data_IF_183685123225
#
_entry.id   IF_183685123225
#
_cell.length_a   1.000
_cell.length_b   1.000
_cell.length_c   1.000
_cell.angle_alpha   90.00
_cell.angle_beta   90.00
_cell.angle_gamma   90.00
#
_symmetry.space_group_name_H-M   'P 1'
#
loop_
_entity.id
_entity.type
_entity.pdbx_description
1 polymer ?
#
# COMPACT_ATOMS: atom_id res chain seq x y z
N UNK A 1 26.15 -5.48 -8.14
CA UNK A 1 27.02 -5.58 -6.55
C UNK A 1 27.01 -7.20 -6.53
N UNK A 2 28.50 -7.89 -6.26
CA UNK A 2 28.65 -9.15 -5.70
C UNK A 2 27.03 -9.70 -4.68
N UNK A 3 26.78 -10.69 -4.83
CA UNK A 3 26.25 -11.01 -3.94
C UNK A 3 26.80 -11.00 -2.47
N UNK A 4 27.87 -12.12 -2.45
CA UNK A 4 28.62 -11.76 -1.29
C UNK A 4 28.76 -10.92 -0.46
N UNK A 5 29.25 -9.81 -1.36
CA UNK A 5 29.52 -8.31 -0.49
C UNK A 5 28.11 -7.41 -0.28
N UNK A 6 26.95 -7.65 -0.91
CA UNK A 6 25.71 -7.03 -0.57
C UNK A 6 25.39 -7.99 0.34
N UNK A 7 25.82 -9.51 0.74
CA UNK A 7 24.89 -10.16 1.94
C UNK A 7 25.96 -9.53 3.50
N UNK A 8 27.05 -9.13 3.00
CA UNK A 8 27.63 -8.53 4.18
C UNK A 8 27.59 -7.35 4.83
N UNK A 9 27.39 -6.68 3.92
CA UNK A 9 26.87 -5.47 4.05
C UNK A 9 25.42 -5.18 4.46
N UNK A 10 24.15 -6.02 3.99
CA UNK A 10 23.07 -6.13 4.75
C UNK A 10 23.41 -6.58 6.40
N UNK A 11 24.31 -7.97 6.84
CA UNK A 11 24.27 -8.11 7.92
C UNK A 11 24.97 -7.12 8.64
N UNK A 12 25.97 -5.98 8.47
CA UNK A 12 26.61 -5.04 8.99
C UNK A 12 25.69 -3.88 9.10
N UNK A 13 24.71 -3.95 8.50
CA UNK A 13 23.79 -2.71 8.60
C UNK A 13 22.60 -2.99 9.75
N UNK A 14 22.04 -4.19 9.79
CA UNK A 14 21.54 -5.23 10.77
C UNK A 14 21.86 -5.00 12.11
N UNK A 15 23.21 -5.12 12.35
CA UNK A 15 23.89 -5.51 13.41
C UNK A 15 24.16 -3.89 14.49
N UNK A 16 24.52 -3.08 12.93
CA UNK A 16 24.50 -1.73 13.64
C UNK A 16 23.42 -1.11 14.51
N UNK A 17 21.98 -1.57 13.25
CA UNK A 17 20.74 -0.12 13.78
C UNK A 17 20.20 -1.43 14.41
N UNK A 18 19.90 -2.67 15.18
CA UNK A 18 19.69 -3.75 16.18
C UNK A 18 21.12 -2.61 17.54
N UNK A 19 22.14 -2.76 17.04
CA UNK A 19 22.93 -2.07 18.24
C UNK A 19 22.98 -0.49 19.21
N UNK A 20 22.27 0.45 17.63
CA UNK A 20 21.87 1.29 18.00
C UNK A 20 20.52 1.81 18.47
N UNK A 21 19.42 1.16 18.39
CA UNK A 21 18.39 0.85 18.61
C UNK A 21 17.99 0.26 20.01
N UNK A 22 19.45 -0.21 21.00
CA UNK A 22 19.60 -1.18 22.35
C UNK A 22 18.63 -2.15 22.27
N UNK A 23 18.65 -2.81 21.25
CA UNK A 23 17.56 -4.45 20.90
C UNK A 23 16.33 -3.79 20.28
N UNK A 24 15.53 -2.66 20.34
CA UNK A 24 14.20 -2.06 20.73
C UNK A 24 13.88 -2.13 19.45
N UNK A 25 13.82 -3.27 18.16
CA UNK A 25 13.44 -2.90 16.66
C UNK A 25 12.92 -4.30 16.49
N UNK A 26 12.30 -4.43 15.69
CA UNK A 26 11.08 -5.18 14.78
C UNK A 26 11.24 -5.33 13.60
N UNK A 27 11.03 -6.56 12.94
CA UNK A 27 10.84 -6.47 11.42
C UNK A 27 9.45 -6.52 10.59
N UNK A 28 9.28 -5.65 10.34
CA UNK A 28 7.84 -5.17 9.27
C UNK A 28 7.88 -6.73 8.48
N UNK A 29 7.13 -7.66 8.79
CA UNK A 29 7.49 -8.69 8.10
C UNK A 29 6.03 -9.05 7.73
N UNK A 30 5.87 -9.21 5.63
CA UNK A 30 4.59 -8.91 4.93
C UNK A 30 4.26 -10.74 4.59
N UNK A 31 5.31 -11.03 4.35
CA UNK A 31 5.32 -12.43 3.72
C UNK A 31 5.83 -12.44 2.11
N UNK A 32 5.78 -11.36 1.98
CA UNK A 32 6.74 -10.87 0.25
C UNK A 32 7.84 -11.15 0.31
N UNK A 33 8.26 -11.44 -1.08
CA UNK A 33 9.85 -11.94 -1.21
C UNK A 33 10.83 -10.68 -0.47
N UNK A 34 10.47 -9.60 -0.59
CA UNK A 34 11.68 -8.66 -0.08
C UNK A 34 11.68 -8.86 1.30
N UNK A 35 10.64 -8.88 1.98
CA UNK A 35 10.87 -9.00 3.45
C UNK A 35 10.88 -10.52 3.96
N UNK A 36 10.77 -11.42 3.31
CA UNK A 36 11.70 -13.05 3.16
C UNK A 36 12.72 -12.67 3.13
N UNK A 37 13.06 -12.31 2.50
CA UNK A 37 14.85 -12.45 1.97
C UNK A 37 15.59 -11.55 3.11
N UNK A 38 14.72 -10.29 3.72
CA UNK A 38 15.58 -9.76 4.89
C UNK A 38 15.05 -10.43 6.37
N UNK A 39 14.00 -11.30 6.97
CA UNK A 39 14.21 -11.91 7.20
C UNK A 39 15.66 -13.24 7.57
N UNK A 40 15.74 -13.50 6.45
CA UNK A 40 16.42 -14.44 6.44
C UNK A 40 17.70 -13.84 6.83
N UNK A 41 18.17 -13.27 5.90
CA UNK A 41 19.29 -12.06 6.80
C UNK A 41 19.48 -12.21 8.16
N UNK A 42 18.59 -11.16 8.54
CA UNK A 42 18.28 -11.15 10.42
C UNK A 42 18.67 -13.03 11.26
N UNK A 43 18.37 -13.72 10.39
CA UNK A 43 18.33 -15.21 10.58
C UNK A 43 19.66 -15.38 10.95
N UNK A 44 20.55 -14.76 9.99
CA UNK A 44 22.11 -15.16 9.37
C UNK A 44 22.86 -14.06 10.49
N UNK A 45 22.34 -12.98 10.95
CA UNK A 45 23.20 -12.11 11.64
C UNK A 45 23.07 -12.58 13.18
N UNK A 46 22.41 -13.69 13.51
CA UNK A 46 22.71 -14.51 15.20
C UNK A 46 21.92 -13.64 16.16
N UNK A 47 20.60 -13.12 15.46
CA UNK A 47 19.22 -12.02 16.29
C UNK A 47 18.59 -12.58 16.19
N UNK A 48 18.12 -13.90 15.78
CA UNK A 48 16.93 -14.69 15.43
C UNK A 48 15.43 -14.58 16.10
N UNK A 49 16.27 -14.64 17.51
CA UNK A 49 15.32 -14.60 18.77
C UNK A 49 15.08 -13.62 19.24
N UNK A 50 15.78 -12.68 19.08
CA UNK A 50 15.73 -11.58 19.91
C UNK A 50 14.98 -10.13 18.87
N UNK A 51 14.89 -10.20 17.68
CA UNK A 51 14.20 -9.13 16.89
C UNK A 51 13.05 -10.15 16.38
N UNK A 52 11.48 -9.37 16.73
CA UNK A 52 10.19 -9.69 17.06
C UNK A 52 10.03 -9.53 15.26
N UNK A 53 9.21 -10.27 14.51
CA UNK A 53 8.58 -10.25 12.83
C UNK A 53 7.18 -9.71 13.29
N UNK A 54 6.88 -9.16 12.89
CA UNK A 54 5.88 -8.46 12.93
C UNK A 54 4.69 -8.53 11.41
N UNK A 55 3.80 -8.98 11.59
CA UNK A 55 3.10 -9.16 10.22
C UNK A 55 1.28 -8.49 10.79
N UNK A 56 1.18 -7.57 9.99
CA UNK A 56 -0.02 -6.61 10.01
C UNK A 56 -1.52 -8.02 9.03
N UNK A 57 -2.19 -8.26 9.98
CA UNK A 57 -2.85 -9.26 9.28
C UNK A 57 -4.14 -8.16 9.15
N UNK A 58 -4.57 -7.45 7.87
CA UNK A 58 -5.67 -6.93 7.42
C UNK A 58 -7.09 -7.46 7.42
N UNK A 59 -7.24 -8.87 7.28
CA UNK A 59 -8.10 -9.80 6.76
C UNK A 59 -8.38 -9.80 5.02
N UNK A 60 -7.61 -8.94 4.32
CA UNK A 60 -7.62 -9.04 2.82
C UNK A 60 -6.68 -9.15 2.16
N UNK A 61 -5.27 -9.96 2.86
CA UNK A 61 -4.18 -10.60 2.39
C UNK A 61 -4.86 -11.90 1.61
N UNK A 62 -3.80 -12.29 0.13
CA UNK A 62 -4.24 -13.91 0.24
C UNK A 62 -3.69 -14.63 1.22
N UNK A 63 -4.66 -15.87 1.23
CA UNK A 63 -4.29 -16.97 2.34
C UNK A 63 -3.61 -17.86 2.06
N UNK A 64 -2.87 -17.89 1.14
CA UNK A 64 -0.99 -18.26 0.90
C UNK A 64 -0.48 -17.58 1.89
N UNK A 65 -0.48 -16.34 1.71
CA UNK A 65 0.26 -15.08 2.01
C UNK A 65 0.39 -15.53 3.78
N UNK A 66 -0.80 -15.54 4.02
CA UNK A 66 -1.04 -15.60 5.52
C UNK A 66 -0.53 -17.08 6.13
N UNK A 67 -1.20 -18.27 5.57
CA UNK A 67 -0.32 -19.49 5.45
C UNK A 67 1.05 -19.97 5.66
N UNK A 68 1.58 -19.18 4.68
CA UNK A 68 3.53 -18.99 4.85
C UNK A 68 3.41 -18.29 6.01
N UNK A 69 3.16 -16.95 6.39
CA UNK A 69 3.26 -16.20 7.99
C UNK A 69 3.31 -17.11 9.08
N UNK A 70 2.35 -17.91 8.92
CA UNK A 70 2.13 -19.06 10.00
C UNK A 70 3.04 -20.19 10.01
N UNK A 71 3.45 -20.49 9.38
CA UNK A 71 4.82 -21.52 8.70
C UNK A 71 6.17 -21.09 8.83
N UNK A 72 5.96 -19.73 8.68
CA UNK A 72 7.49 -19.65 8.77
C UNK A 72 8.71 -19.90 10.16
N UNK A 73 9.53 -20.44 9.81
CA UNK A 73 10.24 -21.36 10.72
C UNK A 73 10.95 -20.28 11.85
N UNK A 74 10.23 -19.47 12.19
CA UNK A 74 10.67 -18.38 13.37
C UNK A 74 9.88 -18.32 14.37
N UNK A 75 10.46 -18.37 16.18
CA UNK A 75 9.56 -18.61 16.83
C UNK A 75 8.81 -17.05 17.50
N UNK A 76 9.63 -15.82 17.10
CA UNK A 76 9.23 -14.88 16.90
C UNK A 76 7.95 -14.04 16.24
N UNK A 77 6.85 -14.90 15.92
CA UNK A 77 6.38 -13.67 14.87
C UNK A 77 5.19 -13.73 15.66
N UNK A 78 4.75 -12.42 15.91
CA UNK A 78 3.65 -11.15 15.90
C UNK A 78 2.53 -11.29 15.39
N UNK A 79 1.23 -11.30 15.26
CA UNK A 79 0.39 -11.78 14.53
C UNK A 79 -0.38 -9.98 14.91
N UNK A 80 -0.37 -9.02 14.40
CA UNK A 80 -1.25 -7.78 14.73
C UNK A 80 -2.47 -7.73 13.90
N UNK A 81 -3.02 -7.39 14.51
CA UNK A 81 -4.65 -7.48 13.79
C UNK A 81 -5.25 -5.95 13.57
N UNK A 82 -5.95 -5.15 12.97
CA UNK A 82 -6.07 -4.01 12.62
C UNK A 82 -7.44 -3.52 14.17
N UNK A 83 -7.60 -2.49 14.31
CA UNK A 83 -8.62 -2.05 15.17
C UNK A 83 -9.93 -2.06 14.45
N UNK A 84 -9.78 -1.75 13.93
CA UNK A 84 -11.36 -1.75 12.88
C UNK A 84 -11.54 -2.91 11.75
N UNK A 85 -12.80 -3.35 11.20
CA UNK A 85 -12.26 -4.50 10.22
C UNK A 85 -12.18 -3.96 8.86
N UNK A 86 -11.74 -4.58 7.76
CA UNK A 86 -11.44 -3.67 6.35
C UNK A 86 -13.15 -3.09 5.62
N UNK A 87 -13.57 -3.89 6.26
CA UNK A 87 -15.66 -3.29 5.51
C UNK A 87 -15.93 -2.04 6.10
N UNK A 88 -15.77 -2.22 7.72
CA UNK A 88 -16.07 -1.08 8.96
C UNK A 88 -15.44 0.41 8.33
N UNK A 89 -14.44 0.03 7.56
CA UNK A 89 -12.96 0.78 7.50
C UNK A 89 -14.04 2.29 5.97
N UNK A 90 -13.88 0.75 5.28
CA UNK A 90 -14.18 1.60 3.76
C UNK A 90 -16.15 2.06 3.81
N UNK A 91 -16.46 1.40 4.97
CA UNK A 91 -18.07 2.36 5.20
C UNK A 91 -17.96 3.55 5.60
N UNK A 92 -17.00 3.58 6.65
CA UNK A 92 -16.66 4.54 7.30
C UNK A 92 -16.77 6.16 6.99
N UNK A 93 -15.36 5.58 6.42
CA UNK A 93 -14.11 6.79 5.43
C UNK A 93 -14.89 6.99 4.01
N UNK A 94 -14.91 5.91 3.46
CA UNK A 94 -14.66 5.42 2.37
C UNK A 94 -13.65 4.96 1.43
N UNK A 95 -14.10 4.50 -0.05
CA UNK A 95 -13.28 3.33 -0.34
C UNK A 95 -12.01 3.79 -1.13
N UNK A 96 -10.82 3.13 -1.05
CA UNK A 96 -9.61 3.37 -2.18
C UNK A 96 -10.09 3.68 -3.66
N UNK A 97 -9.74 4.61 -4.63
CA UNK A 97 -10.09 4.88 -5.85
C UNK A 97 -8.74 5.50 -6.18
N UNK A 98 -8.79 5.64 -7.82
CA UNK A 98 -7.71 6.26 -8.54
C UNK A 98 -6.42 6.38 -8.01
N UNK A 99 -5.98 6.70 -7.70
CA UNK A 99 -4.66 6.75 -6.49
C UNK A 99 -4.44 7.20 -5.49
N UNK A 100 -3.54 6.57 -4.13
CA UNK A 100 -3.77 7.06 -3.00
C UNK A 100 -3.38 8.51 -2.77
N UNK A 101 -2.42 9.16 -3.98
CA UNK A 101 -2.30 10.52 -3.40
C UNK A 101 -3.66 11.35 -3.73
N UNK A 102 -4.59 10.97 -4.72
CA UNK A 102 -6.13 11.78 -5.32
C UNK A 102 -6.83 10.70 -4.11
N UNK A 103 -6.61 10.15 -3.73
CA UNK A 103 -7.91 9.35 -2.61
C UNK A 103 -7.73 10.37 -1.47
N UNK A 104 -6.47 10.76 -1.20
CA UNK A 104 -5.92 11.08 0.44
C UNK A 104 -6.66 12.84 -0.43
N UNK A 105 -6.21 13.36 -1.10
CA UNK A 105 -6.56 15.08 -1.08
C UNK A 105 -8.13 14.99 -1.48
N UNK A 106 -9.15 14.07 -1.84
CA UNK A 106 -10.63 14.24 -2.30
C UNK A 106 -11.29 13.76 -0.76
N UNK A 107 -10.11 12.87 -0.38
CA UNK A 107 -11.05 12.71 1.41
C UNK A 107 -10.80 14.13 2.45
N UNK A 108 -9.72 14.47 2.37
CA UNK A 108 -9.70 15.81 2.93
C UNK A 108 -10.33 16.42 2.60
N UNK A 109 -10.53 16.89 1.18
CA UNK A 109 -11.72 17.70 0.67
C UNK A 109 -13.13 17.20 1.29
N UNK A 110 -13.54 16.46 0.68
CA UNK A 110 -15.02 16.01 1.05
C UNK A 110 -15.62 15.95 2.23
N UNK A 111 -14.26 15.81 3.36
CA UNK A 111 -15.18 16.05 4.91
C UNK A 111 -14.92 17.61 5.20
N UNK A 112 -14.12 18.35 4.94
CA UNK A 112 -13.66 19.79 5.16
C UNK A 112 -14.25 20.53 4.17
N UNK A 113 -15.49 20.94 3.36
CA UNK A 113 -15.96 21.29 2.64
C UNK A 113 -15.65 23.18 3.06
N UNK A 114 -16.50 23.09 4.15
CA UNK A 114 -16.40 24.19 4.38
C UNK A 114 -15.52 25.00 5.03
N UNK A 115 -14.50 24.34 5.26
CA UNK A 115 -12.81 24.88 5.94
C UNK A 115 -12.29 25.42 4.92
N UNK A 116 -12.51 25.96 4.24
CA UNK A 116 -11.20 26.50 3.06
C UNK A 116 -9.59 26.15 3.72
N UNK A 117 -9.33 27.17 4.82
CA UNK A 117 -8.05 26.43 5.13
C UNK A 117 -7.64 25.18 5.25
N UNK A 118 -8.19 24.41 6.09
CA UNK A 118 -7.80 22.86 6.07
C UNK A 118 -8.13 22.62 4.63
N UNK A 119 -8.90 22.64 3.64
CA UNK A 119 -8.50 22.34 2.36
C UNK A 119 -7.71 22.89 1.28
N UNK A 120 -7.44 23.54 1.38
CA UNK A 120 -6.36 24.76 0.75
C UNK A 120 -5.24 23.65 -0.15
N UNK A 121 -4.62 22.82 0.46
CA UNK A 121 -3.84 21.69 -0.34
C UNK A 121 -4.57 20.66 -1.08
N UNK A 122 -5.91 19.77 -0.76
CA UNK A 122 -6.14 18.92 -0.76
C UNK A 122 -7.03 19.44 -2.68
N UNK A 123 -7.73 21.15 -2.46
CA UNK A 123 -8.11 22.16 -3.40
C UNK A 123 -6.79 22.55 -4.41
N UNK A 124 -5.60 22.43 -4.42
CA UNK A 124 -4.63 22.42 -4.92
C UNK A 124 -4.71 21.16 -5.81
N UNK A 125 -4.04 20.13 -5.64
CA UNK A 125 -3.92 18.85 -6.01
C UNK A 125 -5.66 18.64 -6.40
N UNK A 126 -6.62 18.43 -6.10
CA UNK A 126 -7.77 18.67 -6.82
C UNK A 126 -7.91 19.29 -8.55
N UNK A 127 -8.09 20.48 -7.91
CA UNK A 127 -8.13 21.31 -9.06
C UNK A 127 -6.64 22.06 -9.70
N UNK A 128 -5.38 21.62 -9.92
CA UNK A 128 -4.12 22.36 -10.07
C UNK A 128 -3.84 23.60 -9.88
N UNK A 129 -4.83 24.22 -9.34
CA UNK A 129 -4.67 25.85 -8.78
C UNK A 129 -4.14 26.00 -7.55
N UNK A 130 -2.89 26.74 -7.47
CA UNK A 130 -2.32 27.28 -6.23
C UNK A 130 -2.95 28.27 -5.18
N UNK A 131 -2.62 28.30 -4.25
CA UNK A 131 -3.12 29.06 -3.51
C UNK A 131 -2.35 29.38 -2.41
N UNK A 132 -1.78 31.00 -2.62
CA UNK A 132 -2.02 31.60 -1.61
C UNK A 132 -2.16 32.63 -0.47
N UNK A 133 -2.40 32.46 0.98
CA UNK A 133 -3.34 33.03 1.62
C UNK A 133 -4.76 32.99 1.24
N UNK A 134 -4.91 31.50 0.50
CA UNK A 134 -6.60 31.84 0.13
C UNK A 134 -6.47 32.03 -1.37
N UNK A 135 -5.79 33.18 -1.57
CA UNK A 135 -6.01 33.40 -3.40
C UNK A 135 -5.22 32.81 -4.12
N UNK A 136 -6.16 31.98 -5.55
CA UNK A 136 -5.53 31.41 -6.85
C UNK A 136 -4.31 32.11 -6.91
N UNK A 137 -3.27 31.40 -7.42
CA UNK A 137 -2.40 31.97 -8.21
C UNK A 137 -1.82 31.01 -9.31
N UNK A 138 -1.09 31.50 -10.29
CA UNK A 138 -0.84 30.91 -11.61
C UNK A 138 0.24 29.70 -11.59
N UNK A 139 0.09 28.82 -11.81
CA UNK A 139 1.25 27.17 -11.71
C UNK A 139 0.56 26.12 -12.65
N UNK A 140 1.89 25.68 -12.59
CA UNK A 140 1.07 24.32 -13.12
C UNK A 140 1.52 23.28 -11.60
N UNK A 141 0.42 22.07 -12.01
CA UNK A 141 0.07 20.94 -10.71
C UNK A 141 -0.08 19.84 -11.70
N UNK A 142 1.11 18.95 -11.43
CA UNK A 142 1.01 17.74 -12.21
C UNK A 142 0.10 16.74 -11.61
N UNK A 143 -0.26 16.92 -10.64
CA UNK A 143 -1.28 15.99 -9.45
C UNK A 143 -2.64 16.39 -9.91
N UNK A 144 -3.29 17.68 -10.91
CA UNK A 144 -4.41 17.98 -11.02
C UNK A 144 -5.14 16.53 -11.42
N UNK A 145 -6.65 16.68 -10.51
CA UNK A 145 -7.23 15.62 -10.99
C UNK A 145 -7.90 15.90 -12.51
N UNK A 146 -8.22 14.31 -13.09
CA UNK A 146 -8.58 15.05 -14.69
C UNK A 146 -9.96 15.17 -14.45
N UNK A 147 -10.58 15.99 -15.92
CA UNK A 147 -11.81 16.37 -15.66
C UNK A 147 -12.70 15.39 -14.90
N UNK A 148 -12.78 14.32 -16.03
CA UNK A 148 -13.72 13.41 -16.14
C UNK A 148 -13.87 12.52 -14.48
N UNK A 149 -13.01 13.08 -13.60
CA UNK A 149 -13.42 12.40 -12.11
C UNK A 149 -13.56 13.81 -11.23
N UNK A 150 -13.81 15.08 -11.73
CA UNK A 150 -14.26 16.21 -10.42
C UNK A 150 -15.53 16.19 -10.21
N UNK A 151 -16.40 15.23 -10.50
CA UNK A 151 -17.84 14.97 -9.77
C UNK A 151 -17.43 14.87 -8.13
N UNK A 152 -16.49 13.75 -8.35
CA UNK A 152 -16.06 13.11 -6.71
C UNK A 152 -16.02 14.67 -5.97
N UNK A 153 -15.72 16.38 -6.16
CA UNK A 153 -15.54 17.10 -5.50
C UNK A 153 -16.98 17.46 -4.97
N UNK A 154 -18.11 16.70 -5.40
CA UNK A 154 -19.19 17.02 -5.11
C UNK A 154 -19.98 15.81 -3.70
N UNK A 155 -20.78 16.31 -3.05
CA UNK A 155 -21.36 15.55 -1.81
C UNK A 155 -21.77 14.30 -2.26
N UNK A 156 -23.05 14.45 -3.66
CA UNK A 156 -23.69 13.44 -4.18
C UNK A 156 -22.95 12.98 -5.06
N UNK A 157 -22.02 11.58 -5.05
CA UNK A 157 -20.98 11.13 -5.60
C UNK A 157 -21.55 9.50 -5.02
N UNK A 158 -21.18 9.04 -6.23
CA UNK A 158 -21.49 7.56 -6.32
C UNK A 158 -21.09 6.57 -5.16
N UNK A 159 -19.88 7.22 -4.31
CA UNK A 159 -19.28 6.34 -3.11
C UNK A 159 -18.17 7.67 -2.79
N UNK A 160 -18.26 7.66 -1.68
CA UNK A 160 -16.86 8.41 -0.92
C UNK A 160 -15.63 8.04 -1.06
N UNK A 161 -14.70 8.69 -1.11
CA UNK A 161 -13.57 8.42 -1.33
C UNK A 161 -12.49 8.84 -0.12
N UNK A 162 -11.44 7.34 0.43
CA UNK A 162 -10.36 7.62 1.16
C UNK A 162 -9.18 6.46 0.82
N UNK A 163 -8.28 7.05 1.37
CA UNK A 163 -7.00 6.13 1.21
C UNK A 163 -7.11 5.62 2.84
N UNK A 164 -7.91 5.54 3.64
CA UNK A 164 -7.78 5.38 4.99
C UNK A 164 -8.03 3.88 5.16
N UNK A 165 -8.22 2.65 4.74
CA UNK A 165 -7.94 1.76 4.74
C UNK A 165 -6.60 1.41 4.59
N UNK A 166 -5.56 1.94 4.34
CA UNK A 166 -4.15 1.91 4.22
C UNK A 166 -3.60 2.62 5.91
N UNK A 167 -4.29 3.47 6.55
CA UNK A 167 -3.95 4.03 7.75
C UNK A 167 -4.63 2.76 9.09
N UNK A 168 -5.32 2.22 8.70
CA UNK A 168 -6.36 1.55 9.56
C UNK A 168 -5.46 -0.07 9.94
N UNK A 169 -5.53 -0.57 8.67
CA UNK A 169 -4.94 -1.89 8.14
C UNK A 169 -3.56 -2.09 8.34
N UNK A 170 -2.68 -1.23 7.72
CA UNK A 170 -1.37 -1.22 8.11
C UNK A 170 -0.45 -0.48 9.04
N UNK A 171 -0.81 0.75 9.23
CA UNK A 171 0.10 1.84 10.11
C UNK A 171 -0.19 1.69 11.26
N UNK A 172 -1.50 1.94 11.28
CA UNK A 172 -2.08 1.97 12.96
C UNK A 172 -1.66 0.47 13.69
N UNK A 173 -1.70 -1.22 13.33
CA UNK A 173 -1.28 -2.20 13.79
C UNK A 173 0.13 -2.22 14.36
N UNK A 174 1.12 -1.67 13.29
CA UNK A 174 2.28 -1.18 13.61
C UNK A 174 2.99 -0.28 14.60
N UNK A 175 2.18 0.82 14.56
CA UNK A 175 2.06 1.73 15.67
C UNK A 175 1.61 1.48 17.10
N UNK A 176 0.73 0.65 17.31
CA UNK A 176 0.12 0.13 18.34
C UNK A 176 1.02 -0.97 18.65
N UNK A 177 1.86 -1.61 18.11
CA UNK A 177 3.01 -2.38 18.43
C UNK A 177 4.27 -1.86 18.77
N UNK A 178 4.79 -0.95 18.21
CA UNK A 178 5.80 0.17 18.46
C UNK A 178 5.33 0.84 19.95
N UNK A 179 4.66 1.07 20.24
CA UNK A 179 3.45 1.97 21.37
C UNK A 179 3.75 0.93 22.51
N UNK A 180 3.33 -0.19 22.47
CA UNK A 180 2.98 -1.24 23.45
C UNK A 180 4.43 -1.47 23.98
N UNK A 181 5.26 -2.45 22.81
CA UNK A 181 6.55 -2.79 22.86
C UNK A 181 8.01 -1.79 23.20
N UNK A 182 7.49 -0.51 23.12
CA UNK A 182 8.65 0.82 23.71
C UNK A 182 9.88 0.63 22.49
N UNK A 183 9.46 0.45 21.28
CA UNK A 183 9.95 -0.02 19.72
C UNK A 183 10.72 1.38 19.25
N UNK A 184 12.19 1.56 19.04
CA UNK A 184 12.86 2.23 18.76
C UNK A 184 13.19 2.55 17.42
N UNK A 185 12.53 0.86 16.54
CA UNK A 185 13.12 1.38 15.41
C UNK A 185 12.23 0.01 14.51
N UNK A 186 12.48 0.01 12.84
CA UNK A 186 11.77 -1.25 12.39
C UNK A 186 12.66 -1.30 10.95
N UNK A 187 12.81 -2.39 10.76
CA UNK A 187 13.74 -3.34 9.52
C UNK A 187 12.03 -3.45 8.64
N UNK A 188 13.02 -2.86 7.29
CA UNK A 188 11.63 -2.90 6.55
C UNK A 188 12.67 -2.89 5.00
N UNK A 189 12.38 -4.13 4.23
CA UNK A 189 12.06 -5.06 2.98
C UNK A 189 12.15 -4.00 1.91
N UNK A 190 12.25 -2.71 2.09
CA UNK A 190 12.01 -1.38 0.89
C UNK A 190 13.45 -1.77 0.04
N UNK A 191 13.02 -1.60 -1.32
CA UNK A 191 14.12 -1.46 -2.18
C UNK A 191 13.77 -0.15 -3.23
N UNK A 192 15.11 0.57 -3.88
CA UNK A 192 15.07 1.78 -4.50
C UNK A 192 14.51 1.07 -6.01
N UNK A 193 15.06 -0.30 -6.63
CA UNK A 193 14.77 -0.21 -7.35
C UNK A 193 12.58 -1.00 -7.56
N UNK A 194 12.48 -0.81 -6.82
CA UNK A 194 10.77 -1.09 -6.57
C UNK A 194 9.93 0.09 -7.59
N UNK A 195 10.66 1.12 -7.62
CA UNK A 195 10.50 2.62 -7.84
C UNK A 195 9.06 3.03 -7.63
N UNK A 196 8.73 4.28 -8.47
CA UNK A 196 7.35 4.44 -7.71
C UNK A 196 7.48 5.60 -6.52
N UNK A 197 6.51 5.96 -5.45
CA UNK A 197 6.45 6.78 -4.53
C UNK A 197 7.39 6.21 -3.69
N UNK A 198 8.29 5.08 -3.34
CA UNK A 198 9.29 4.41 -2.76
C UNK A 198 10.38 4.44 -3.02
N UNK A 199 10.92 4.66 -4.27
CA UNK A 199 12.04 5.42 -4.63
C UNK A 199 12.50 6.73 -4.20
N UNK A 200 11.43 7.89 -4.22
CA UNK A 200 11.37 9.21 -3.99
C UNK A 200 11.35 9.41 -2.60
N UNK A 201 10.71 8.44 -1.56
CA UNK A 201 10.81 8.47 -0.25
C UNK A 201 12.05 8.19 0.63
N UNK A 202 12.90 7.31 0.22
CA UNK A 202 13.67 6.48 0.63
C UNK A 202 15.08 6.62 -0.30
N UNK A 203 16.16 7.58 0.29
CA UNK A 203 17.23 8.41 -0.24
C UNK A 203 18.53 7.58 0.26
N UNK A 204 18.14 6.42 1.74
CA UNK A 204 19.62 6.02 2.61
C UNK A 204 18.88 4.71 3.24
N UNK A 205 19.56 4.06 3.35
CA UNK A 205 19.39 2.41 4.06
C UNK A 205 19.06 3.17 5.48
N UNK A 206 18.68 4.34 6.07
CA UNK A 206 18.15 4.51 7.57
C UNK A 206 17.82 5.88 7.15
N UNK A 207 16.50 5.52 7.56
CA UNK A 207 15.94 7.12 8.37
C UNK A 207 15.17 7.27 9.60
N UNK A 208 15.72 8.42 10.44
CA UNK A 208 15.78 8.84 11.78
C UNK A 208 14.36 9.61 11.61
N UNK A 209 13.30 9.33 12.49
CA UNK A 209 12.28 10.28 12.95
C UNK A 209 12.67 10.22 14.27
N UNK A 210 12.62 11.79 14.38
CA UNK A 210 12.75 12.37 15.80
C UNK A 210 11.03 13.25 15.80
N UNK A 211 10.60 12.99 17.56
CA UNK A 211 9.70 13.49 17.91
C UNK A 211 9.86 13.55 19.52
N UNK A 212 10.45 14.72 19.84
CA UNK A 212 10.75 15.09 20.85
C UNK A 212 12.31 14.13 21.03
N UNK A 213 12.94 14.42 22.66
CA UNK A 213 14.28 12.91 22.70
C UNK A 213 13.68 11.70 22.00
N UNK A 214 12.93 11.76 21.79
CA UNK A 214 12.99 10.20 21.09
C UNK A 214 13.17 10.12 19.57
N UNK A 215 13.87 9.12 19.40
CA UNK A 215 14.24 8.89 17.96
C UNK A 215 13.63 7.35 17.69
N UNK A 216 13.32 7.43 16.12
CA UNK A 216 12.55 6.21 15.55
C UNK A 216 13.43 5.86 14.81
N UNK A 217 14.22 4.61 14.52
CA UNK A 217 15.17 4.44 13.53
C UNK A 217 14.05 3.38 12.39
N UNK A 218 14.59 3.81 11.16
CA UNK A 218 13.53 2.98 9.90
C UNK A 218 14.77 2.56 9.07
N UNK A 219 15.35 1.68 9.30
CA UNK A 219 16.25 0.61 8.82
C UNK A 219 16.08 -0.26 7.65
N UNK A 220 16.63 -0.34 6.57
CA UNK A 220 16.18 -0.32 5.04
C UNK A 220 17.74 -1.26 4.56
N UNK A 221 18.03 -2.29 5.05
CA UNK A 221 19.11 -3.27 5.00
C UNK A 221 19.50 -3.45 3.34
N UNK A 222 18.56 -4.06 2.75
CA UNK A 222 18.41 -4.49 1.29
C UNK A 222 18.08 -2.97 0.34
N UNK A 223 17.96 -2.02 0.74
CA UNK A 223 17.67 -1.11 -0.10
C UNK A 223 18.14 -0.77 -1.68
N UNK A 224 19.45 -0.93 -1.67
CA UNK A 224 20.04 -1.53 -2.75
C UNK A 224 20.47 -2.40 -3.69
N UNK A 225 19.47 -2.79 -3.21
CA UNK A 225 19.42 -4.74 -3.62
C UNK A 225 18.37 -4.34 -5.24
N UNK A 226 19.20 -4.80 -5.97
CA UNK A 226 18.09 -4.82 -7.48
C UNK A 226 17.36 -6.60 -6.89
N UNK A 227 16.44 -6.74 -8.59
CA UNK A 227 15.63 -8.06 -8.35
C UNK A 227 16.90 -8.90 -8.71
N UNK A 228 18.63 -9.03 -9.16
CA UNK A 228 18.10 -9.62 -9.81
C UNK A 228 19.75 -10.65 -8.45
N UNK A 229 19.99 -9.75 -7.19
CA UNK A 229 20.77 -10.12 -5.96
C UNK A 229 19.67 -10.49 -5.18
N UNK A 230 18.00 -10.50 -5.73
CA UNK A 230 17.21 -11.14 -4.45
C UNK A 230 16.69 -12.32 -5.21
N UNK A 231 16.95 -12.51 -6.41
CA UNK A 231 16.46 -13.54 -7.00
C UNK A 231 18.27 -14.63 -6.41
N UNK A 232 19.25 -14.05 -6.83
CA UNK A 232 20.43 -15.11 -6.69
C UNK A 232 20.22 -15.60 -4.60
N UNK A 233 20.03 -14.66 -4.33
CA UNK A 233 20.32 -14.64 -2.77
C UNK A 233 18.88 -15.58 -2.52
N UNK A 234 17.71 -15.92 -2.66
CA UNK A 234 16.95 -17.07 -2.66
C UNK A 234 17.49 -18.80 -3.33
N UNK A 235 17.70 -18.08 -4.40
CA UNK A 235 18.43 -19.67 -5.03
C UNK A 235 19.52 -19.82 -4.28
N UNK A 236 20.62 -19.58 -3.76
CA UNK A 236 21.59 -19.88 -3.39
C UNK A 236 21.44 -20.32 -1.69
N UNK A 237 20.60 -19.66 -0.93
CA UNK A 237 20.03 -19.74 -0.12
C UNK A 237 18.64 -21.32 0.14
N UNK A 238 18.32 -21.42 -0.91
CA UNK A 238 17.40 -22.58 -1.09
C UNK A 238 15.43 -21.49 -0.01
N UNK A 239 15.58 -20.50 -0.43
CA UNK A 239 14.57 -19.75 0.67
C UNK A 239 13.24 -20.21 -0.52
N UNK A 240 12.26 -20.55 0.99
CA UNK A 240 10.85 -20.96 0.09
C UNK A 240 10.32 -19.29 0.28
N UNK A 241 9.12 -19.19 -0.79
CA UNK A 241 8.39 -18.49 -0.72
C UNK A 241 7.16 -19.20 -0.66
N UNK A 242 6.07 -18.07 -0.51
CA UNK A 242 4.34 -18.29 -0.54
C UNK A 242 3.89 -18.66 -1.76
N UNK A 243 2.88 -19.66 -1.80
CA UNK A 243 2.33 -19.97 -2.81
C UNK A 243 1.77 -18.99 -3.97
N UNK A 244 1.63 -17.63 -3.44
CA UNK A 244 1.21 -16.56 -3.83
C UNK A 244 2.09 -16.77 -4.91
N UNK A 245 3.88 -16.65 -5.02
CA UNK A 245 4.63 -16.69 -5.59
C UNK A 245 4.89 -17.72 -6.77
N UNK A 246 4.69 -19.12 -6.17
CA UNK A 246 5.24 -20.10 -6.90
C UNK A 246 4.03 -20.83 -7.29
N UNK A 247 2.36 -20.55 -7.33
CA UNK A 247 1.74 -21.32 -7.52
C UNK A 247 1.03 -20.24 -8.53
N UNK A 248 0.72 -19.51 -7.94
CA UNK A 248 -0.89 -17.80 -8.41
C UNK A 248 0.03 -17.42 -9.13
N UNK A 249 1.25 -16.84 -9.35
CA UNK A 249 2.28 -16.17 -10.77
C UNK A 249 2.31 -14.67 -10.20
N UNK A 250 2.00 -14.53 -8.69
CA UNK A 250 1.88 -13.00 -8.42
C UNK A 250 3.85 -12.30 -8.54
N UNK A 251 3.85 -11.30 -8.73
CA UNK A 251 5.11 -10.34 -8.85
C UNK A 251 5.55 -10.03 -7.29
N UNK A 252 4.04 -9.77 -6.94
CA UNK A 252 4.25 -8.86 -5.70
C UNK A 252 2.94 -9.32 -4.73
N UNK A 253 3.18 -9.20 -3.45
CA UNK A 253 1.94 -9.50 -2.46
C UNK A 253 1.64 -8.38 -1.80
N UNK A 254 0.11 -8.39 -1.41
CA UNK A 254 -0.32 -7.15 -0.20
C UNK A 254 -1.56 -7.28 -0.36
N UNK A 255 -2.58 -5.98 0.09
CA UNK A 255 -3.56 -6.39 -0.09
C UNK A 255 -4.76 -7.30 -1.24
N UNK A 256 -5.09 -7.91 -1.43
CA UNK A 256 -5.87 -8.55 -2.51
C UNK A 256 -6.70 -7.63 -2.99
N UNK A 257 -6.54 -7.29 -4.42
CA UNK A 257 -7.49 -6.42 -5.71
C UNK A 257 -7.50 -4.88 -5.12
N UNK A 258 -6.24 -4.74 -4.77
CA UNK A 258 -6.40 -3.06 -4.56
C UNK A 258 -6.41 -2.00 -5.49
N UNK A 259 -7.51 -1.07 -5.42
CA UNK A 259 -7.94 -0.24 -6.55
C UNK A 259 -7.01 0.63 -7.16
N UNK A 260 -5.79 0.59 -6.09
CA UNK A 260 -4.47 1.31 -6.36
C UNK A 260 -3.61 0.73 -7.22
N UNK A 261 -3.54 -1.01 -7.58
CA UNK A 261 -2.70 -1.57 -8.43
C UNK A 261 -2.61 -1.15 -9.63
N UNK A 262 -1.75 -1.90 -10.45
CA UNK A 262 -1.84 -1.39 -12.08
C UNK A 262 -2.33 -2.99 -12.50
N UNK A 263 -1.86 -3.49 -11.95
CA UNK A 263 -2.25 -5.16 -12.74
C UNK A 263 -3.66 -5.66 -12.14
N UNK A 264 -4.82 -4.52 -11.91
CA UNK A 264 -6.06 -4.77 -10.71
C UNK A 264 -6.67 -6.27 -11.76
N UNK A 265 -6.93 -6.28 -12.87
CA UNK A 265 -7.73 -7.71 -14.06
C UNK A 265 -6.84 -8.41 -13.31
N UNK A 266 -5.96 -8.99 -13.52
CA UNK A 266 -4.90 -9.62 -12.85
C UNK A 266 -5.17 -10.36 -12.04
N UNK A 267 -5.14 -9.42 -10.64
CA UNK A 267 -4.88 -9.99 -9.36
C UNK A 267 -6.69 -10.34 -9.23
N UNK A 268 -7.74 -9.69 -9.57
CA UNK A 268 -9.32 -10.48 -9.60
C UNK A 268 -9.44 -11.65 -10.18
N UNK A 269 -8.76 -12.07 -11.72
CA UNK A 269 -8.71 -13.06 -12.10
C UNK A 269 -8.13 -14.55 -11.43
N UNK A 270 -6.65 -14.09 -10.60
CA UNK A 270 -5.94 -14.69 -9.76
C UNK A 270 -6.61 -14.88 -7.97
N UNK A 271 -7.15 -14.17 -7.86
CA UNK A 271 -8.28 -14.46 -6.71
C UNK A 271 -10.03 -15.40 -7.12
N UNK A 272 -9.93 -15.17 -8.18
CA UNK A 272 -11.15 -15.97 -8.65
C UNK A 272 -10.89 -17.50 -9.00
N UNK A 273 -9.46 -17.76 -9.14
CA UNK A 273 -8.86 -18.68 -9.88
C UNK A 273 -8.86 -19.86 -8.50
N UNK A 274 -7.76 -18.66 -7.45
CA UNK A 274 -6.92 -19.66 -6.48
C UNK A 274 -7.89 -19.71 -5.34
N UNK A 275 -8.27 -18.35 -5.23
CA UNK A 275 -9.10 -18.04 -3.33
C UNK A 275 -10.42 -17.56 -4.06
N UNK A 276 -11.58 -17.92 -4.39
CA UNK A 276 -12.35 -17.64 -4.71
C UNK A 276 -13.69 -16.90 -3.29
N UNK A 277 -13.14 -16.96 -2.00
CA UNK A 277 -14.24 -16.75 -0.99
C UNK A 277 -13.28 -15.18 -0.78
N UNK A 278 -11.93 -14.76 -1.13
CA UNK A 278 -11.34 -13.38 -1.36
C UNK A 278 -12.34 -12.56 -2.50
N UNK A 279 -12.07 -13.25 -3.28
CA UNK A 279 -12.62 -12.45 -4.56
C UNK A 279 -13.99 -12.25 -3.89
N UNK A 280 -15.38 -12.84 -3.82
CA UNK A 280 -16.11 -12.73 -3.23
C UNK A 280 -16.39 -11.89 -2.56
N UNK A 281 -15.48 -11.53 -1.25
CA UNK A 281 -15.21 -10.75 -0.03
C UNK A 281 -15.06 -9.34 -0.78
N UNK A 282 -13.76 -9.22 -1.80
CA UNK A 282 -13.86 -7.85 -2.41
C UNK A 282 -14.57 -7.61 -3.82
N UNK A 283 -15.17 -8.29 -4.18
CA UNK A 283 -16.48 -7.46 -5.27
C UNK A 283 -17.67 -7.15 -4.22
N UNK A 284 -17.97 -7.80 -2.98
CA UNK A 284 -18.78 -7.51 -2.29
C UNK A 284 -19.18 -6.11 -1.83
N UNK A 285 -17.81 -5.80 -0.84
CA UNK A 285 -17.05 -4.60 -1.11
C UNK A 285 -16.72 -3.48 -1.68
N UNK A 286 -15.97 -3.56 -3.16
CA UNK A 286 -14.63 -3.15 -4.08
C UNK A 286 -15.89 -3.09 -5.37
N UNK A 287 -16.80 -3.50 -5.88
CA UNK A 287 -17.24 -3.94 -7.16
C UNK A 287 -17.62 -2.74 -7.47
N UNK A 288 -18.31 -1.60 -7.28
CA UNK A 288 -18.34 0.25 -7.66
C UNK A 288 -17.45 0.25 -8.00
N UNK A 289 -16.66 0.78 -7.16
CA UNK A 289 -14.62 1.15 -7.48
C UNK A 289 -14.34 0.34 -8.86
N UNK A 290 -14.13 -1.09 -8.73
CA UNK A 290 -13.94 -1.92 -9.93
C UNK A 290 -14.61 -0.82 -11.24
N UNK A 291 -15.97 -1.15 -11.20
CA UNK A 291 -16.30 -0.93 -12.37
C UNK A 291 -16.17 0.48 -12.62
N UNK A 292 -15.92 1.33 -11.42
CA UNK A 292 -15.90 3.06 -11.78
C UNK A 292 -14.67 2.91 -13.03
N UNK A 293 -13.58 2.32 -12.22
CA UNK A 293 -12.31 2.36 -12.90
C UNK A 293 -11.82 1.58 -14.38
N UNK A 294 -13.31 0.77 -14.98
CA UNK A 294 -13.23 0.42 -16.15
C UNK A 294 -12.00 -1.07 -15.46
N UNK A 295 -12.62 -1.43 -15.01
CA UNK A 295 -11.71 -3.22 -14.43
C UNK A 295 -12.32 -4.22 -15.56
N UNK A 296 -11.74 -4.58 -16.48
CA UNK A 296 -12.73 -6.21 -16.87
C UNK A 296 -12.60 -7.17 -16.45
N UNK A 297 -13.23 -8.18 -16.28
CA UNK A 297 -13.71 -9.41 -15.38
C UNK A 297 -14.28 -10.15 -16.35
N UNK A 298 -13.53 -10.74 -17.43
CA UNK A 298 -14.38 -11.80 -18.12
C UNK A 298 -14.34 -13.19 -17.79
N UNK A 299 -14.22 -13.73 -17.00
CA UNK A 299 -13.72 -14.86 -16.53
C UNK A 299 -15.26 -14.68 -15.45
N UNK A 300 -15.58 -13.44 -15.16
CA UNK A 300 -16.75 -13.74 -14.59
C UNK A 300 -18.40 -13.06 -15.03
N UNK A 301 -18.97 -14.47 -15.30
CA UNK A 301 -19.99 -13.74 -16.71
C UNK A 301 -21.03 -12.63 -15.71
N UNK A 302 -21.25 -12.99 -14.58
CA UNK A 302 -22.40 -11.83 -13.72
C UNK A 302 -21.75 -10.52 -13.68
N UNK A 303 -20.29 -10.47 -13.33
CA UNK A 303 -19.91 -9.45 -13.38
C UNK A 303 -19.66 -8.51 -14.72
N UNK A 304 -19.14 -9.65 -15.49
CA UNK A 304 -19.14 -8.85 -17.01
C UNK A 304 -20.54 -8.66 -17.65
N UNK A 305 -21.46 -9.04 -17.64
CA UNK A 305 -22.98 -8.30 -17.91
C UNK A 305 -23.29 -7.20 -17.50
N UNK A 306 -23.04 -6.93 -16.12
CA UNK A 306 -23.44 -5.76 -15.25
C UNK A 306 -22.44 -4.77 -15.76
N UNK A 307 -21.52 -4.70 -15.81
CA UNK A 307 -19.83 -4.12 -16.61
C UNK A 307 -20.85 -3.68 -17.62
N UNK A 308 -20.87 -4.22 -18.65
CA UNK A 308 -21.09 -3.76 -20.31
C UNK A 308 -21.86 -2.42 -20.28
N UNK A 309 -23.42 -2.72 -19.20
CA UNK A 309 -24.46 -1.97 -18.82
C UNK A 309 -23.99 -0.55 -18.45
N UNK A 310 -22.90 -0.89 -17.46
CA UNK A 310 -22.52 0.28 -16.48
C UNK A 310 -21.31 0.90 -17.26
N UNK A 311 -20.65 0.47 -17.64
CA UNK A 311 -19.62 0.94 -19.25
C UNK A 311 -20.38 2.54 -19.54
N UNK A 312 -21.06 2.19 -20.20
CA UNK A 312 -22.21 3.05 -21.37
C UNK A 312 -22.14 4.39 -20.55
N UNK A 313 -23.01 3.97 -19.44
CA UNK A 313 -23.44 5.19 -18.34
C UNK A 313 -22.09 5.56 -17.64
N UNK A 314 -21.15 5.35 -17.22
CA UNK A 314 -20.09 5.55 -16.79
C UNK A 314 -18.87 6.46 -17.70
N UNK A 315 -18.94 6.37 -19.09
CA UNK A 315 -18.20 7.00 -20.13
C UNK A 315 -18.98 7.92 -20.72
N UNK A 316 -20.57 7.90 -20.47
CA UNK A 316 -21.64 9.01 -20.98
C UNK A 316 -21.45 10.18 -19.87
N UNK A 317 -21.04 9.75 -18.58
CA UNK A 317 -21.15 11.11 -17.18
C UNK A 317 -19.85 11.07 -17.49
N UNK A 318 -18.67 10.70 -17.98
CA UNK A 318 -17.25 11.10 -17.90
C UNK A 318 -17.14 12.32 -19.13
N UNK A 319 -17.83 11.74 -20.40
CA UNK A 319 -17.91 12.96 -21.65
C UNK A 319 -18.89 14.35 -20.97
N UNK A 320 -19.67 14.24 -20.20
CA UNK A 320 -20.76 15.18 -20.07
C UNK A 320 -19.97 16.30 -19.23
N UNK A 321 -19.30 15.09 -18.00
CA UNK A 321 -18.49 16.31 -17.67
C UNK A 321 -17.19 17.03 -18.26
N UNK A 322 -16.79 16.28 -18.81
CA UNK A 322 -15.13 17.07 -19.95
C UNK A 322 -15.97 17.91 -20.84
N UNK A 323 -17.24 17.92 -21.38
CA UNK A 323 -17.48 18.80 -22.13
C UNK A 323 -18.45 20.14 -21.28
N UNK A 324 -18.65 19.84 -19.96
CA UNK A 324 -19.18 21.05 -19.52
C UNK A 324 -17.87 21.56 -18.76
N UNK A 325 -16.78 21.21 -17.83
CA UNK A 325 -15.15 21.74 -18.42
C UNK A 325 -14.76 22.70 -19.40
N UNK A 326 -14.60 21.96 -20.85
CA UNK A 326 -14.60 22.54 -22.19
C UNK A 326 -15.08 23.89 -21.86
N UNK A 327 -16.51 23.72 -22.06
CA UNK A 327 -17.44 25.04 -22.21
C UNK A 327 -17.76 26.27 -20.76
N UNK A 328 -16.58 25.92 -19.99
CA UNK A 328 -16.08 27.04 -18.90
C UNK A 328 -17.32 26.78 -17.84
N UNK A 329 -18.28 25.99 -17.63
CA UNK A 329 -19.21 26.06 -16.23
C UNK A 329 -18.42 24.98 -15.25
N UNK A 330 -18.23 26.18 -14.07
CA UNK A 330 -17.85 26.17 -13.21
C UNK A 330 -18.29 25.00 -12.20
#
# INVERSE_FOLDING_TARGET
MDLELAVEDALFRIKRDYERTGGKIYLSFSGGKDSTVLAHLIMMADLQTKIPFVFANTGIELDATLRFVKQFPYDNIVISKPRKPFGQVINEYGKPCLSKLKSEALSTYQRHMDEPLKTARAYQMITGVRLKSGVPIPGRNSYKLANKHMHFIHPNTEFKIANKCCQYMKKYPFQDFEKENNMRGSFSGVRTAEGGTRSMAYDSCVKIKRKGDKEFVMSMPIIDWDGQIIDEFIEKFGIELSDAYKVYGCTRTGCCACPYSQNLGEELKMLYEYEPNKYKAMMHWMKDVYMYQLVECEFDEAYSNEYKERKKEIERRRSEMMEKFRNGVK
#
